data_IF_764594339892
#
_entry.id   IF_764594339892
#
_cell.length_a   1.000
_cell.length_b   1.000
_cell.length_c   1.000
_cell.angle_alpha   90.00
_cell.angle_beta   90.00
_cell.angle_gamma   90.00
#
_symmetry.space_group_name_H-M   'P 1'
#
loop_
_entity.id
_entity.type
_entity.pdbx_description
1 polymer ?
#
# COMPACT_ATOMS: atom_id res chain seq x y z
N UNK A 1 3.39 -22.18 -0.31
CA UNK A 1 3.63 -23.40 -1.26
C UNK A 1 3.47 -22.60 -2.71
N UNK A 2 1.91 -22.12 -2.89
CA UNK A 2 1.28 -21.40 -4.05
C UNK A 2 1.99 -20.17 -4.86
N UNK A 3 1.97 -19.09 -3.63
CA UNK A 3 2.86 -17.98 -3.73
C UNK A 3 4.03 -17.84 -4.44
N UNK A 4 4.86 -19.10 -3.36
CA UNK A 4 6.64 -18.86 -4.23
C UNK A 4 6.08 -19.65 -5.72
N UNK A 5 5.97 -20.22 -5.44
CA UNK A 5 5.82 -21.27 -7.19
C UNK A 5 5.13 -20.42 -8.09
N UNK A 6 4.25 -18.96 -8.09
CA UNK A 6 3.67 -18.87 -9.01
C UNK A 6 4.25 -16.97 -9.43
N UNK A 7 6.00 -16.84 -8.41
CA UNK A 7 6.15 -15.72 -9.32
C UNK A 7 7.08 -15.32 -10.51
N UNK A 8 6.99 -14.93 -11.31
CA UNK A 8 7.47 -14.90 -12.24
C UNK A 8 9.09 -14.16 -12.31
N UNK A 9 9.45 -14.72 -13.64
CA UNK A 9 10.76 -14.33 -13.33
C UNK A 9 11.49 -12.88 -13.46
N UNK A 10 10.58 -12.10 -13.18
CA UNK A 10 10.94 -10.68 -12.87
C UNK A 10 10.64 -10.42 -11.57
N UNK A 11 10.09 -11.31 -10.77
CA UNK A 11 9.73 -11.41 -9.38
C UNK A 11 8.25 -10.63 -8.68
N UNK A 12 7.57 -10.47 -9.51
CA UNK A 12 6.28 -9.74 -9.26
C UNK A 12 5.45 -11.13 -9.44
N UNK A 13 4.12 -10.83 -9.48
CA UNK A 13 2.68 -11.43 -9.48
C UNK A 13 1.50 -10.92 -10.28
N UNK A 14 0.38 -11.48 -10.52
CA UNK A 14 -0.39 -11.25 -10.92
C UNK A 14 -1.31 -12.16 -10.43
N UNK A 15 -2.75 -11.14 -10.95
CA UNK A 15 -4.46 -12.03 -10.36
C UNK A 15 -4.18 -13.63 -11.09
N UNK A 16 -4.31 -14.07 -11.70
CA UNK A 16 -4.01 -15.63 -12.11
C UNK A 16 -2.75 -16.41 -11.37
N UNK A 17 -2.54 -17.15 -10.74
CA UNK A 17 -0.80 -17.98 -10.22
C UNK A 17 -0.30 -18.58 -11.38
N UNK A 18 -0.16 -17.47 -12.15
CA UNK A 18 0.91 -18.16 -13.51
C UNK A 18 1.49 -17.24 -13.64
N UNK A 19 2.91 -18.66 -13.76
CA UNK A 19 4.29 -17.79 -13.91
C UNK A 19 4.38 -17.01 -15.30
N UNK A 20 3.48 -15.80 -15.93
CA UNK A 20 3.69 -15.07 -16.92
C UNK A 20 3.77 -13.61 -16.65
N UNK A 21 3.20 -13.15 -15.85
CA UNK A 21 3.16 -11.80 -16.19
C UNK A 21 3.42 -11.10 -14.46
N UNK A 22 3.64 -9.59 -14.30
CA UNK A 22 3.18 -9.21 -13.16
C UNK A 22 3.04 -7.41 -12.81
N UNK A 23 2.29 -7.11 -11.51
CA UNK A 23 2.25 -5.41 -11.31
C UNK A 23 2.79 -5.26 -9.95
N UNK A 24 2.75 -4.30 -9.41
CA UNK A 24 2.79 -3.81 -8.04
C UNK A 24 1.26 -4.10 -6.91
N UNK A 25 0.03 -4.26 -7.73
CA UNK A 25 -1.00 -4.08 -6.90
C UNK A 25 -1.34 -5.53 -6.57
N UNK A 26 -0.57 -6.73 -7.11
CA UNK A 26 -1.00 -7.74 -6.98
C UNK A 26 0.61 -8.30 -5.96
N UNK A 27 1.59 -7.75 -6.35
CA UNK A 27 3.22 -7.92 -5.63
C UNK A 27 2.80 -7.73 -4.14
N UNK A 28 2.58 -6.31 -3.91
CA UNK A 28 1.85 -6.15 -2.50
C UNK A 28 1.76 -6.93 -1.88
N UNK A 29 0.38 -7.53 -2.35
CA UNK A 29 -0.29 -8.60 -1.81
C UNK A 29 0.03 -9.91 -1.09
N UNK A 30 1.29 -10.25 -2.27
CA UNK A 30 1.72 -11.85 -1.70
C UNK A 30 2.87 -10.93 -0.88
N UNK A 31 3.69 -9.55 -1.01
CA UNK A 31 4.82 -9.47 -0.30
C UNK A 31 4.17 -9.36 1.27
N UNK A 32 3.33 -8.69 1.29
CA UNK A 32 2.45 -8.67 2.93
C UNK A 32 2.66 -10.04 3.05
N UNK A 33 1.91 -11.13 2.73
CA UNK A 33 1.25 -12.16 3.00
C UNK A 33 2.56 -13.23 3.35
N UNK A 34 3.71 -13.34 2.42
CA UNK A 34 4.83 -13.81 2.56
C UNK A 34 5.69 -13.33 3.80
N UNK A 35 5.64 -11.62 4.43
CA UNK A 35 6.15 -11.56 5.54
C UNK A 35 5.37 -12.24 6.88
N UNK A 36 4.17 -11.81 6.58
CA UNK A 36 3.33 -12.12 7.88
C UNK A 36 3.26 -13.89 8.03
N UNK A 37 3.36 -15.05 7.11
CA UNK A 37 4.33 -16.07 6.79
C UNK A 37 5.35 -16.30 7.75
N UNK A 38 6.25 -15.45 7.44
CA UNK A 38 8.16 -15.60 7.85
C UNK A 38 7.51 -15.28 9.35
N UNK A 39 7.07 -14.18 9.74
CA UNK A 39 7.18 -13.65 11.02
C UNK A 39 5.89 -14.70 11.99
N UNK A 40 5.29 -15.70 11.28
CA UNK A 40 4.31 -16.98 11.90
C UNK A 40 5.55 -17.85 12.07
N UNK A 41 6.80 -17.77 11.96
CA UNK A 41 7.42 -19.79 11.87
C UNK A 41 7.39 -19.96 10.35
N UNK A 42 6.33 -19.69 9.27
CA UNK A 42 6.51 -20.62 8.71
C UNK A 42 7.73 -20.32 7.67
N UNK A 43 8.19 -20.94 6.80
CA UNK A 43 10.00 -21.17 6.56
C UNK A 43 9.16 -20.49 4.82
N UNK A 44 10.14 -19.48 4.18
CA UNK A 44 9.55 -18.43 3.24
C UNK A 44 11.19 -18.00 2.83
N UNK A 45 11.57 -18.87 1.64
CA UNK A 45 13.02 -18.37 0.93
C UNK A 45 13.39 -17.20 0.78
N UNK A 46 14.14 -16.27 1.31
CA UNK A 46 14.81 -14.87 1.26
C UNK A 46 14.82 -14.62 -0.51
N UNK A 47 15.13 -15.38 -1.06
CA UNK A 47 14.88 -15.64 -2.89
C UNK A 47 14.38 -14.54 -2.85
N UNK A 48 12.72 -15.15 -2.78
CA UNK A 48 11.22 -14.61 -3.24
C UNK A 48 11.13 -13.63 -3.12
N UNK A 49 11.83 -12.65 -1.30
CA UNK A 49 11.39 -11.61 -1.00
C UNK A 49 12.08 -11.29 -1.36
N UNK A 50 13.60 -11.25 -2.17
CA UNK A 50 14.39 -10.59 -2.88
C UNK A 50 14.19 -9.74 -4.23
N UNK A 51 13.95 -11.04 -4.95
CA UNK A 51 13.18 -10.98 -6.06
C UNK A 51 12.12 -9.55 -6.09
N UNK A 52 11.08 -10.01 -5.62
CA UNK A 52 10.18 -9.28 -5.07
C UNK A 52 10.49 -7.43 -5.08
N UNK A 53 11.26 -7.24 -3.79
CA UNK A 53 11.85 -6.09 -3.84
C UNK A 53 12.37 -5.49 -5.32
N UNK A 54 13.38 -6.35 -5.99
CA UNK A 54 14.14 -5.83 -6.97
C UNK A 54 12.68 -5.62 -8.10
N UNK A 55 11.70 -6.15 -8.36
CA UNK A 55 10.49 -5.73 -9.03
C UNK A 55 10.03 -4.44 -8.61
N UNK A 56 10.01 -4.55 -7.54
CA UNK A 56 9.20 -3.24 -6.63
C UNK A 56 10.25 -2.26 -7.18
N UNK A 57 11.31 -2.25 -7.15
CA UNK A 57 12.16 -1.13 -6.89
C UNK A 57 12.15 -0.83 -9.00
N UNK A 58 12.36 -1.60 -9.78
CA UNK A 58 12.44 -1.64 -11.20
C UNK A 58 10.57 -0.63 -11.67
N UNK A 59 9.47 -0.82 -10.59
CA UNK A 59 8.24 0.02 -11.19
C UNK A 59 9.00 1.65 -10.71
N UNK A 60 10.24 1.56 -9.84
CA UNK A 60 10.31 2.95 -9.74
C UNK A 60 10.30 3.88 -10.88
N UNK A 61 9.87 5.19 -10.94
CA UNK A 61 10.10 6.59 -11.86
C UNK A 61 10.56 7.57 -11.49
N UNK A 62 11.70 7.43 -12.03
CA UNK A 62 12.44 8.57 -11.38
C UNK A 62 12.54 10.17 -11.84
N UNK A 63 12.40 10.13 -12.60
CA UNK A 63 11.51 11.78 -13.13
C UNK A 63 10.52 12.19 -12.06
N UNK A 64 9.72 11.23 -11.52
CA UNK A 64 8.61 11.86 -10.38
C UNK A 64 9.13 11.63 -9.26
N UNK A 65 9.84 10.51 -8.96
CA UNK A 65 9.41 9.92 -7.63
C UNK A 65 8.63 8.97 -7.52
N UNK A 66 7.42 8.53 -8.42
CA UNK A 66 6.43 7.84 -7.97
C UNK A 66 6.50 6.18 -8.38
N UNK A 67 5.94 5.21 -8.11
CA UNK A 67 5.65 4.09 -8.70
C UNK A 67 4.65 3.91 -9.77
N UNK A 68 4.99 2.98 -10.73
CA UNK A 68 4.51 2.67 -11.82
C UNK A 68 3.33 1.24 -11.38
N UNK A 69 3.11 0.98 -12.51
CA UNK A 69 1.62 -0.19 -12.27
C UNK A 69 2.24 -1.75 -12.80
N UNK A 70 3.58 -1.25 -13.87
CA UNK A 70 4.52 -2.22 -14.08
C UNK A 70 5.97 -1.28 -14.91
N UNK A 71 7.10 -1.92 -14.75
CA UNK A 71 8.29 -1.13 -15.06
C UNK A 71 8.17 -0.80 -16.22
N UNK A 72 8.48 1.03 -16.14
CA UNK A 72 8.39 1.48 -17.50
C UNK A 72 7.25 2.69 -17.61
N UNK A 73 5.82 2.06 -17.09
CA UNK A 73 4.98 2.85 -17.39
C UNK A 73 4.37 4.12 -16.84
N UNK A 74 3.58 5.12 -16.83
CA UNK A 74 3.17 6.15 -15.90
C UNK A 74 3.67 5.75 -14.62
N UNK A 75 3.89 6.80 -13.50
CA UNK A 75 3.39 6.35 -12.02
C UNK A 75 1.55 6.86 -11.64
N UNK A 76 1.68 6.13 -10.18
CA UNK A 76 0.42 6.29 -9.65
C UNK A 76 0.03 6.90 -8.10
N UNK A 77 -0.93 7.35 -7.75
CA UNK A 77 -0.88 7.27 -6.45
C UNK A 77 -1.10 6.27 -5.43
N UNK A 78 -2.09 5.10 -6.25
CA UNK A 78 -2.31 4.21 -5.34
C UNK A 78 -0.81 2.56 -5.02
N UNK A 79 -0.42 2.80 -6.66
CA UNK A 79 0.85 2.37 -7.39
C UNK A 79 1.90 2.76 -6.57
N UNK A 80 2.00 3.68 -5.95
CA UNK A 80 3.48 3.97 -5.35
C UNK A 80 3.11 4.07 -3.98
N UNK A 81 1.93 4.36 -3.09
CA UNK A 81 1.30 4.12 -2.04
C UNK A 81 1.75 1.87 -1.63
N UNK A 82 1.49 1.35 -2.96
CA UNK A 82 1.57 0.09 -2.53
C UNK A 82 3.50 -0.49 -2.69
N UNK A 83 3.66 0.33 -3.44
CA UNK A 83 5.04 0.02 -3.39
C UNK A 83 6.29 0.17 -2.27
N UNK A 84 5.81 2.13 -1.82
CA UNK A 84 6.26 2.05 -0.56
C UNK A 84 6.59 1.29 0.40
N UNK A 85 5.39 0.63 1.08
CA UNK A 85 4.35 0.25 2.00
C UNK A 85 5.23 -1.55 1.50
N UNK A 86 5.58 -1.96 0.62
CA UNK A 86 6.42 -3.30 0.13
C UNK A 86 7.71 -3.10 0.73
N UNK A 87 8.12 -2.15 0.34
CA UNK A 87 9.37 -2.28 0.73
C UNK A 87 10.05 -1.90 1.73
N UNK A 88 8.66 -1.62 2.83
CA UNK A 88 8.97 -0.65 4.49
C UNK A 88 8.67 -2.10 4.87
N UNK A 89 7.53 -3.09 4.51
CA UNK A 89 7.01 -4.47 5.25
C UNK A 89 8.22 -5.55 4.81
N UNK A 90 9.36 -5.37 3.81
CA UNK A 90 10.41 -5.81 3.89
C UNK A 90 11.45 -5.67 4.41
N UNK A 91 11.49 -5.07 5.33
CA UNK A 91 12.52 -4.03 6.04
C UNK A 91 13.36 -2.65 5.63
N UNK A 92 12.82 -2.47 4.26
CA UNK A 92 13.79 -1.38 3.76
C UNK A 92 13.46 -0.17 4.18
N UNK A 93 13.12 -0.05 5.43
CA UNK A 93 12.43 1.41 5.85
C UNK A 93 13.07 2.65 5.51
N UNK A 94 14.72 2.58 5.52
CA UNK A 94 15.49 4.07 5.16
C UNK A 94 15.67 4.32 4.25
N UNK A 95 15.28 2.73 3.03
CA UNK A 95 15.69 2.89 1.53
C UNK A 95 15.19 4.33 0.80
N UNK A 96 15.88 5.15 0.02
CA UNK A 96 15.97 6.27 -0.57
C UNK A 96 14.56 6.24 -1.50
N UNK A 97 13.90 5.17 -1.75
CA UNK A 97 12.75 5.39 -2.62
C UNK A 97 11.61 5.40 -1.91
N UNK A 98 11.57 5.25 -0.58
CA UNK A 98 10.59 5.31 0.62
C UNK A 98 10.62 6.60 0.03
N UNK A 99 11.20 7.39 0.32
CA UNK A 99 10.99 8.70 1.16
C UNK A 99 10.47 9.82 -0.25
N UNK A 100 11.20 9.27 -1.39
CA UNK A 100 10.42 10.17 -3.14
C UNK A 100 9.32 9.27 -2.83
N UNK A 101 8.82 8.33 -2.97
CA UNK A 101 7.18 7.85 -3.14
C UNK A 101 6.90 8.23 -1.78
N UNK A 102 6.67 8.90 -0.47
CA UNK A 102 6.31 9.73 0.27
C UNK A 102 6.09 10.65 -0.21
N UNK A 103 6.82 11.60 -0.80
CA UNK A 103 7.20 12.99 -1.15
C UNK A 103 5.82 12.94 -2.64
N UNK A 104 6.06 11.98 -3.13
CA UNK A 104 5.26 11.92 -4.82
C UNK A 104 3.70 11.88 -4.02
N UNK A 105 3.06 11.17 -3.06
CA UNK A 105 2.01 10.73 -2.87
C UNK A 105 1.38 11.99 -1.87
N UNK A 106 2.20 13.23 -1.06
CA UNK A 106 1.61 14.37 -0.79
C UNK A 106 1.45 15.27 -1.95
N UNK A 107 1.91 15.52 -2.57
CA UNK A 107 2.34 16.10 -4.04
C UNK A 107 0.84 15.96 -4.92
N UNK A 108 0.95 14.51 -4.91
CA UNK A 108 -0.17 14.40 -5.90
C UNK A 108 -1.48 13.50 -4.76
N UNK A 109 -1.88 13.76 -3.59
CA UNK A 109 -3.22 13.62 -3.34
C UNK A 109 -3.96 14.42 -3.23
N UNK A 110 -5.11 13.84 -4.13
CA UNK A 110 -6.48 14.24 -4.66
C UNK A 110 -7.52 13.40 -4.19
N UNK A 111 -8.67 14.03 -3.96
CA UNK A 111 -9.78 13.00 -3.22
C UNK A 111 -10.58 12.19 -4.71
N UNK A 112 -10.48 12.62 -6.03
CA UNK A 112 -11.00 12.42 -7.44
C UNK A 112 -9.82 10.88 -7.94
N UNK A 113 -8.77 10.85 -7.29
CA UNK A 113 -7.83 9.64 -8.02
C UNK A 113 -8.27 8.10 -7.88
N UNK A 114 -7.73 7.91 -9.05
CA UNK A 114 -8.35 6.62 -9.36
C UNK A 114 -7.62 5.79 -8.01
N UNK A 115 -8.55 4.94 -7.71
CA UNK A 115 -8.76 3.95 -6.41
C UNK A 115 -7.91 4.40 -5.49
N UNK A 116 -8.84 5.83 -4.88
CA UNK A 116 -8.06 6.32 -3.72
C UNK A 116 -8.09 5.72 -2.52
N UNK A 117 -9.64 5.30 -2.46
CA UNK A 117 -9.62 4.14 -1.12
C UNK A 117 -8.51 3.00 -0.71
N UNK A 118 -8.31 2.62 -2.06
CA UNK A 118 -7.08 1.48 -2.24
C UNK A 118 -5.73 2.23 -1.84
N UNK A 119 -5.82 2.88 -2.93
CA UNK A 119 -4.37 3.93 -2.37
C UNK A 119 -4.24 3.98 -0.88
N UNK A 120 -5.10 5.56 -0.47
CA UNK A 120 -4.92 4.93 0.90
C UNK A 120 -4.47 3.98 2.14
N UNK A 121 -5.45 2.73 2.02
CA UNK A 121 -4.85 1.28 2.48
C UNK A 121 -4.18 1.15 2.47
N UNK A 122 -2.40 1.63 1.72
CA UNK A 122 -1.54 1.56 2.01
C UNK A 122 -0.67 2.70 1.78
N UNK A 123 -1.35 3.72 1.84
CA UNK A 123 -0.05 4.87 2.26
C UNK A 123 -0.54 5.08 3.80
N UNK A 124 -1.19 5.20 4.41
CA UNK A 124 -1.50 5.22 5.67
C UNK A 124 -0.40 4.16 6.49
N UNK A 125 -0.64 3.12 6.52
CA UNK A 125 0.97 2.70 7.32
C UNK A 125 2.01 3.04 6.38
N UNK A 126 2.08 3.20 5.92
CA UNK A 126 3.28 3.27 5.07
C UNK A 126 4.11 4.91 5.82
N UNK A 127 3.05 6.09 5.42
CA UNK A 127 3.22 6.76 6.23
C UNK A 127 3.41 6.90 7.50
N UNK A 128 2.70 5.88 8.40
CA UNK A 128 2.86 6.07 9.63
C UNK A 128 3.85 4.72 9.85
N UNK A 129 4.87 4.27 9.29
CA UNK A 129 6.09 3.29 9.42
C UNK A 129 7.29 4.50 9.40
N UNK A 130 7.03 5.33 7.90
CA UNK A 130 8.12 7.24 8.24
C UNK A 130 7.65 7.41 9.58
N UNK A 131 6.65 8.15 10.16
CA UNK A 131 6.82 8.70 11.38
C UNK A 131 6.93 9.78 11.54
N UNK A 132 6.95 10.24 12.74
CA UNK A 132 7.85 12.14 12.88
C UNK A 132 6.24 12.81 12.06
N UNK A 133 6.87 13.85 11.67
CA UNK A 133 6.16 15.28 11.02
C UNK A 133 5.61 14.50 9.91
N UNK A 134 6.45 13.27 9.55
CA UNK A 134 5.15 12.66 7.87
C UNK A 134 4.02 12.14 8.14
N UNK A 135 4.23 11.11 9.32
CA UNK A 135 2.64 10.21 9.91
C UNK A 135 2.08 11.71 10.45
N UNK A 136 2.72 12.66 11.04
CA UNK A 136 1.80 13.58 11.73
C UNK A 136 1.08 14.54 10.52
N UNK A 137 1.13 14.94 9.81
CA UNK A 137 0.92 15.64 8.50
C UNK A 137 -0.24 14.93 7.45
N UNK A 138 0.12 13.77 6.82
CA UNK A 138 -0.45 12.86 6.51
C UNK A 138 -2.03 12.26 7.30
N UNK A 139 -1.91 12.02 8.53
CA UNK A 139 -3.03 11.63 9.46
C UNK A 139 -3.83 12.89 9.52
N UNK A 140 -3.43 14.07 9.78
CA UNK A 140 -4.15 15.21 10.35
C UNK A 140 -5.17 15.69 8.47
N UNK A 141 -4.35 15.36 7.67
CA UNK A 141 -4.91 15.76 5.98
C UNK A 141 -6.23 14.68 6.07
N UNK A 142 -5.82 13.06 5.87
CA UNK A 142 -6.49 11.83 5.29
C UNK A 142 -8.05 11.87 6.47
N UNK A 143 -7.49 12.07 8.12
CA UNK A 143 -8.56 12.00 8.95
C UNK A 143 -9.21 13.28 9.02
N UNK A 144 -9.29 14.46 8.35
CA UNK A 144 -10.15 15.46 7.84
C UNK A 144 -10.59 15.21 6.89
N UNK A 145 -10.62 14.32 5.63
CA UNK A 145 -11.63 14.16 4.30
C UNK A 145 -12.31 13.02 5.17
N UNK A 146 -11.89 12.39 5.54
CA UNK A 146 -12.55 11.21 6.09
C UNK A 146 -13.94 11.40 7.20
N UNK A 147 -13.31 12.07 7.82
CA UNK A 147 -14.23 12.75 9.07
C UNK A 147 -15.45 13.63 8.39
N UNK A 148 -14.94 14.46 7.66
CA UNK A 148 -16.24 15.54 6.75
C UNK A 148 -16.98 14.37 6.02
N UNK A 149 -16.68 13.11 5.56
CA UNK A 149 -17.32 12.55 4.45
C UNK A 149 -18.45 11.35 5.32
N UNK A 150 -18.10 10.99 6.48
CA UNK A 150 -18.54 10.24 7.15
C UNK A 150 -20.56 10.44 7.26
N UNK A 151 -20.66 9.28 6.83
CA UNK A 151 -22.65 9.08 6.76
C UNK A 151 -22.97 8.32 8.12
N UNK A 152 -24.41 8.98 8.58
CA UNK A 152 -25.22 8.67 9.38
C UNK A 152 -26.48 7.64 8.92
N UNK A 153 -26.83 6.52 9.33
CA UNK A 153 -27.60 5.82 9.06
C UNK A 153 -28.30 5.06 10.46
N UNK A 154 -28.88 5.74 11.02
CA UNK A 154 -29.20 5.07 12.37
C UNK A 154 -28.43 5.29 13.23
N UNK A 155 -27.48 4.12 13.71
CA UNK A 155 -26.74 4.39 14.94
C UNK A 155 -25.38 3.28 14.24
N UNK A 156 -25.42 3.91 12.44
CA UNK A 156 -23.94 2.65 11.98
C UNK A 156 -24.11 4.16 11.10
N UNK A 157 -22.62 4.31 11.26
CA UNK A 157 -21.53 5.32 10.26
C UNK A 157 -20.56 4.22 9.13
N UNK A 158 -20.73 5.19 8.17
CA UNK A 158 -20.27 4.68 7.14
C UNK A 158 -19.94 5.78 6.60
N UNK A 159 -19.66 5.07 4.82
CA UNK A 159 -18.53 5.85 4.17
C UNK A 159 -19.62 5.50 2.57
N UNK A 160 -19.55 6.14 1.46
CA UNK A 160 -19.64 5.46 0.41
C UNK A 160 -18.39 5.00 -0.60
N UNK A 161 -18.68 5.08 -1.79
CA UNK A 161 -17.75 4.67 -2.78
C UNK A 161 -17.38 5.96 -2.81
N UNK A 162 -15.89 6.32 -2.94
CA UNK A 162 -15.09 7.59 -3.40
C UNK A 162 -13.86 7.31 -4.47
N UNK A 163 -13.49 8.32 -5.27
CA UNK A 163 -13.31 8.55 -6.99
C UNK A 163 -13.40 7.44 -7.60
N UNK A 164 -12.49 7.70 -8.86
CA UNK A 164 -12.68 6.66 -9.93
C UNK A 164 -12.43 5.01 -9.57
N UNK A 165 -13.61 3.87 -9.86
CA UNK A 165 -12.85 2.66 -9.60
C UNK A 165 -13.11 2.33 -7.55
N UNK A 166 -14.28 3.38 -6.86
CA UNK A 166 -14.66 3.20 -5.80
C UNK A 166 -15.37 1.44 -5.94
N UNK A 167 -15.40 1.00 -5.19
CA UNK A 167 -15.74 -0.78 -4.81
C UNK A 167 -17.37 -0.55 -4.21
N UNK A 168 -17.24 0.05 -3.37
CA UNK A 168 -18.54 0.41 -2.07
C UNK A 168 -18.26 0.19 -1.00
N UNK A 169 -19.48 0.65 -0.47
CA UNK A 169 -19.47 1.65 1.09
C UNK A 169 -19.10 0.57 2.17
N UNK A 170 -19.05 -0.99 1.88
CA UNK A 170 -18.72 -2.24 3.18
C UNK A 170 -16.95 -1.87 3.08
N UNK A 171 -16.95 -1.90 1.40
CA UNK A 171 -14.81 -1.60 1.61
C UNK A 171 -14.26 -0.24 2.14
N UNK A 172 -15.02 0.67 1.76
CA UNK A 172 -14.80 2.35 1.88
C UNK A 172 -14.42 2.34 4.01
N UNK A 173 -15.86 1.34 4.23
CA UNK A 173 -16.08 1.71 5.83
C UNK A 173 -15.05 1.11 6.28
N UNK A 174 -14.68 -0.03 6.00
CA UNK A 174 -13.65 -0.91 6.57
C UNK A 174 -12.51 -0.38 6.39
N UNK A 175 -11.77 0.32 5.43
CA UNK A 175 -10.31 1.02 5.10
C UNK A 175 -10.27 1.87 5.65
N UNK A 176 -11.55 2.92 5.97
CA UNK A 176 -11.20 3.96 6.51
C UNK A 176 -11.23 4.12 8.26
N UNK A 177 -12.10 3.13 8.73
CA UNK A 177 -12.18 2.65 9.61
C UNK A 177 -10.72 2.16 10.51
N UNK A 178 -10.35 1.29 9.68
CA UNK A 178 -8.52 0.84 9.80
C UNK A 178 -8.18 1.90 9.90
N UNK A 179 -7.70 2.85 9.01
CA UNK A 179 -6.87 4.39 8.81
C UNK A 179 -6.74 4.93 10.05
N UNK A 180 -8.79 5.62 10.20
CA UNK A 180 -8.94 6.33 11.61
C UNK A 180 -8.33 5.05 12.93
N UNK A 181 -8.25 4.14 13.08
CA UNK A 181 -7.85 3.27 14.16
C UNK A 181 -6.28 3.02 14.75
N UNK A 182 -5.09 3.91 13.30
CA UNK A 182 -4.31 3.69 13.68
C UNK A 182 -3.15 4.23 14.80
N UNK A 183 -3.62 5.21 15.22
CA UNK A 183 -3.12 5.92 16.12
C UNK A 183 -3.23 5.05 17.60
N UNK A 184 -4.13 4.24 17.55
CA UNK A 184 -5.07 3.65 18.36
C UNK A 184 -3.87 2.30 18.91
N UNK A 185 -2.72 1.74 18.08
CA UNK A 185 -1.68 0.93 18.09
C UNK A 185 -2.33 -0.94 17.97
N UNK A 186 -3.60 -0.91 18.20
CA UNK A 186 -4.29 -2.28 18.05
C UNK A 186 -3.88 -3.43 17.05
N UNK A 187 -2.82 -3.08 16.12
CA UNK A 187 -2.45 -3.96 15.38
C UNK A 187 -0.98 -3.98 15.61
N UNK A 188 -0.47 -5.45 16.50
CA UNK A 188 1.46 -5.81 16.42
C UNK A 188 2.46 -4.59 15.82
N UNK A 189 1.86 -4.98 14.25
CA UNK A 189 2.59 -3.69 13.27
C UNK A 189 2.82 -2.81 13.38
N UNK A 190 2.02 -1.90 14.29
CA UNK A 190 2.20 -0.61 14.45
C UNK A 190 2.03 -0.67 16.05
N UNK A 191 2.73 -1.30 16.87
CA UNK A 191 3.05 -1.18 18.26
C UNK A 191 5.05 -0.99 17.91
N UNK A 192 5.06 0.12 18.50
CA UNK A 192 6.17 0.68 19.09
C UNK A 192 6.81 -0.07 20.01
#
# INVERSE_FOLDING_TARGET
KLIIASQNQQGGWRYRPVVRDADVSVTVLQVVALRAAKNSGIDVPQRTIDNAVKYVKACHHAGTGGFSYQPGSSPGFARTAAAIYSLQVCGLYDDPLVMKGSKYLFANHRESQEWYVYGNFYAAPAQYMIGGDTWEKWYKAIATTVVKSIKKEGDIYRWDASGRGGVGPIYTTAVYTTMLAMPYHYLPLYQR
#
